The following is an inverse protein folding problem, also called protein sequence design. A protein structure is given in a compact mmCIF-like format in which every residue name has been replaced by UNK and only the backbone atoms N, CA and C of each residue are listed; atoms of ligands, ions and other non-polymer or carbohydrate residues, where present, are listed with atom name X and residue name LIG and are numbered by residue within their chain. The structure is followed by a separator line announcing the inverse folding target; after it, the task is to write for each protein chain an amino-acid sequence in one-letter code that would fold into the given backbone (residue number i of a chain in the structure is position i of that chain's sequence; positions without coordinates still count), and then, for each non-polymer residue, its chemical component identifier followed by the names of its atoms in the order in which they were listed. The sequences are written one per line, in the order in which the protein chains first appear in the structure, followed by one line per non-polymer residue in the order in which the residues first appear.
data_IF_702368784738
#
_entry.id   IF_702368784738
#
_cell.length_a   1.000
_cell.length_b   1.000
_cell.length_c   1.000
_cell.angle_alpha   90.00
_cell.angle_beta   90.00
_cell.angle_gamma   90.00
#
_symmetry.space_group_name_H-M   'P 1'
#
loop_
_entity.id
_entity.type
_entity.pdbx_description
1 polymer ?
#
# COMPACT_ATOMS: atom_id res chain seq x y z
N UNK A 1 -18.88 -38.14 48.54
CA UNK A 1 -20.26 -38.24 48.85
C UNK A 1 -21.38 -37.66 49.58
N UNK A 2 -21.02 -37.46 50.51
CA UNK A 2 -21.66 -36.73 51.81
C UNK A 2 -22.35 -35.58 51.56
N UNK A 3 -21.35 -34.85 51.25
CA UNK A 3 -21.84 -33.09 50.51
C UNK A 3 -22.88 -34.01 48.63
N UNK A 4 -23.10 -34.23 48.72
CA UNK A 4 -24.41 -35.20 47.56
C UNK A 4 -25.40 -35.44 48.23
N UNK A 5 -25.30 -36.68 49.33
CA UNK A 5 -26.42 -37.50 50.31
C UNK A 5 -26.66 -35.94 50.65
N UNK A 6 -26.48 -35.21 51.28
CA UNK A 6 -27.12 -34.08 52.24
C UNK A 6 -27.69 -33.25 50.85
N UNK A 7 -27.90 -32.51 50.02
CA UNK A 7 -27.52 -32.13 48.68
C UNK A 7 -28.96 -32.61 48.04
N UNK A 8 -29.35 -34.19 48.19
CA UNK A 8 -30.27 -34.86 47.79
C UNK A 8 -31.37 -34.78 49.00
N UNK A 9 -31.51 -35.23 50.00
CA UNK A 9 -32.07 -35.01 50.89
C UNK A 9 -32.35 -33.91 51.28
N UNK A 10 -31.75 -32.73 51.17
CA UNK A 10 -32.26 -30.52 51.17
C UNK A 10 -33.08 -30.37 50.02
N UNK A 11 -33.39 -31.25 48.88
CA UNK A 11 -33.80 -30.84 48.08
C UNK A 11 -35.28 -31.74 48.24
N UNK A 12 -35.12 -32.75 48.46
CA UNK A 12 -36.38 -33.35 48.84
C UNK A 12 -37.16 -32.48 49.91
N UNK A 13 -36.92 -32.01 50.44
CA UNK A 13 -37.30 -30.83 52.28
C UNK A 13 -38.11 -29.52 51.67
N UNK A 14 -37.47 -28.98 50.92
CA UNK A 14 -36.90 -27.50 50.51
C UNK A 14 -37.64 -27.49 48.58
N UNK A 15 -39.13 -27.90 48.44
CA UNK A 15 -39.55 -27.89 47.24
C UNK A 15 -39.12 -26.10 46.67
N UNK A 16 -39.51 -25.44 46.97
CA UNK A 16 -38.84 -23.93 46.60
C UNK A 16 -37.32 -24.02 45.83
N UNK A 17 -36.38 -24.64 46.50
CA UNK A 17 -34.86 -24.60 45.96
C UNK A 17 -34.82 -26.21 45.23
N UNK A 18 -35.95 -26.99 44.86
CA UNK A 18 -34.91 -28.35 44.94
C UNK A 18 -34.72 -28.54 43.70
N UNK A 19 -34.92 -27.93 42.61
CA UNK A 19 -33.78 -27.84 41.34
C UNK A 19 -32.40 -27.37 41.23
N UNK A 20 -31.62 -26.27 42.49
CA UNK A 20 -30.49 -26.57 42.67
C UNK A 20 -30.02 -27.07 44.01
N UNK A 21 -30.77 -27.76 44.61
CA UNK A 21 -29.93 -28.47 45.47
C UNK A 21 -29.97 -29.61 44.84
N UNK A 22 -31.07 -30.24 44.07
CA UNK A 22 -30.22 -31.98 43.16
C UNK A 22 -29.46 -31.53 41.83
N UNK A 23 -29.59 -30.54 41.59
CA UNK A 23 -28.40 -29.95 40.82
C UNK A 23 -26.89 -29.63 41.31
N UNK A 24 -26.80 -29.19 42.28
CA UNK A 24 -25.40 -29.58 43.33
C UNK A 24 -25.30 -30.61 43.39
N UNK A 25 -26.48 -31.66 44.35
CA UNK A 25 -26.28 -32.58 44.39
C UNK A 25 -25.27 -33.90 43.37
N UNK A 26 -26.13 -33.77 42.14
CA UNK A 26 -25.96 -34.45 41.36
C UNK A 26 -24.77 -34.34 40.52
N UNK A 27 -23.90 -33.10 40.89
CA UNK A 27 -22.47 -32.27 40.45
C UNK A 27 -21.54 -32.77 41.31
N UNK A 28 -21.92 -33.29 42.73
CA UNK A 28 -21.13 -33.59 43.94
C UNK A 28 -20.70 -35.43 43.95
N UNK A 29 -21.88 -35.70 43.13
CA UNK A 29 -21.94 -37.64 42.58
C UNK A 29 -20.51 -37.45 41.87
N UNK A 30 -20.80 -36.49 40.79
CA UNK A 30 -19.69 -36.77 39.61
C UNK A 30 -18.18 -36.52 39.92
N UNK A 31 -18.28 -35.64 40.63
CA UNK A 31 -17.24 -35.38 41.35
C UNK A 31 -16.80 -36.40 42.35
N UNK A 32 -17.13 -37.25 43.09
CA UNK A 32 -17.14 -38.48 43.59
C UNK A 32 -17.07 -39.59 42.70
N UNK A 33 -17.45 -39.58 41.65
CA UNK A 33 -16.94 -40.71 40.79
C UNK A 33 -15.47 -40.23 40.14
N UNK A 34 -15.36 -38.92 39.52
CA UNK A 34 -13.54 -38.93 39.29
C UNK A 34 -12.96 -39.15 40.16
N UNK A 35 -13.16 -39.08 41.37
CA UNK A 35 -11.85 -39.71 42.35
C UNK A 35 -11.94 -41.22 42.53
N UNK A 36 -13.36 -42.00 42.39
CA UNK A 36 -13.61 -43.17 42.74
C UNK A 36 -14.50 -44.01 41.84
N UNK A 37 -14.14 -43.67 39.99
CA UNK A 37 -15.02 -44.08 39.29
C UNK A 37 -15.42 -45.93 39.03
N UNK A 38 -15.34 -46.63 39.99
CA UNK A 38 -15.77 -47.99 40.24
C UNK A 38 -16.49 -48.04 41.37
N UNK A 39 -17.06 -47.11 42.51
CA UNK A 39 -17.68 -46.78 43.63
C UNK A 39 -19.20 -47.19 42.90
N UNK A 40 -19.53 -48.42 42.70
CA UNK A 40 -21.25 -49.02 42.86
C UNK A 40 -21.78 -48.08 43.42
N UNK A 41 -22.13 -48.26 44.56
CA UNK A 41 -23.09 -47.40 45.52
C UNK A 41 -23.04 -45.61 44.95
N UNK A 42 -21.98 -44.61 44.80
CA UNK A 42 -22.06 -43.48 44.84
C UNK A 42 -22.69 -43.41 43.20
N UNK A 43 -22.63 -44.48 42.06
CA UNK A 43 -23.36 -44.35 40.65
C UNK A 43 -24.83 -44.53 41.16
N UNK A 44 -24.76 -45.76 41.85
CA UNK A 44 -26.35 -46.25 42.15
C UNK A 44 -27.22 -44.93 42.86
N UNK A 45 -26.64 -44.39 43.55
CA UNK A 45 -27.15 -42.52 44.43
C UNK A 45 -27.47 -41.81 43.11
N UNK A 46 -26.46 -41.25 42.49
CA UNK A 46 -26.37 -40.33 41.63
C UNK A 46 -27.40 -41.05 40.04
N UNK A 47 -27.37 -42.06 39.82
CA UNK A 47 -28.55 -42.43 39.12
C UNK A 47 -30.29 -42.21 39.67
N UNK A 48 -30.26 -42.89 40.65
CA UNK A 48 -31.22 -42.34 41.67
C UNK A 48 -31.70 -41.12 41.68
N UNK A 49 -30.84 -40.12 41.92
CA UNK A 49 -31.25 -38.75 42.08
C UNK A 49 -31.83 -38.48 40.12
N UNK A 50 -30.73 -38.31 39.41
CA UNK A 50 -30.99 -38.17 38.16
C UNK A 50 -32.33 -38.89 37.70
N UNK A 51 -33.13 -39.97 37.69
CA UNK A 51 -34.62 -40.03 37.67
C UNK A 51 -35.70 -39.81 38.40
N UNK A 52 -35.00 -39.23 39.94
CA UNK A 52 -36.01 -38.32 40.32
C UNK A 52 -36.05 -37.02 40.11
N UNK A 53 -34.71 -36.44 39.54
CA UNK A 53 -34.93 -35.17 38.44
C UNK A 53 -35.68 -34.93 37.22
N UNK A 54 -35.55 -36.59 36.31
CA UNK A 54 -36.10 -36.66 35.44
C UNK A 54 -37.66 -36.41 35.60
N UNK A 55 -38.47 -37.33 36.40
CA UNK A 55 -39.59 -37.30 37.33
C UNK A 55 -40.29 -35.95 37.54
N UNK A 56 -39.17 -34.74 37.92
CA UNK A 56 -39.41 -33.97 38.42
C UNK A 56 -39.61 -32.84 37.16
N UNK A 57 -38.98 -32.84 36.06
CA UNK A 57 -38.49 -32.58 34.98
C UNK A 57 -37.67 -31.34 35.28
N UNK A 58 -36.93 -31.52 36.23
CA UNK A 58 -35.76 -30.50 36.70
C UNK A 58 -34.45 -31.50 35.54
N UNK A 59 -33.91 -30.55 34.45
CA UNK A 59 -33.04 -30.56 33.58
C UNK A 59 -31.64 -30.53 34.41
N UNK A 60 -30.87 -31.31 34.06
CA UNK A 60 -29.32 -31.38 34.65
C UNK A 60 -28.35 -30.78 34.52
N UNK A 61 -29.23 -29.30 34.06
CA UNK A 61 -28.50 -28.29 33.84
C UNK A 61 -27.37 -28.13 32.32
N UNK A 62 -27.82 -28.94 31.60
CA UNK A 62 -26.91 -28.43 30.40
C UNK A 62 -27.17 -27.03 29.94
N UNK A 63 -26.41 -26.21 30.47
CA UNK A 63 -26.27 -24.76 30.38
C UNK A 63 -24.98 -25.18 29.30
N UNK A 64 -25.47 -24.16 28.50
CA UNK A 64 -24.40 -24.25 27.45
C UNK A 64 -22.93 -23.64 27.91
N UNK A 65 -22.25 -24.71 28.57
CA UNK A 65 -21.05 -25.06 29.11
C UNK A 65 -19.91 -25.03 28.17
N UNK A 66 -19.11 -23.93 28.04
CA UNK A 66 -17.97 -24.12 26.52
C UNK A 66 -16.55 -24.28 27.53
N UNK A 67 -16.49 -24.51 28.92
CA UNK A 67 -15.66 -25.44 29.56
C UNK A 67 -15.84 -26.03 30.54
N UNK A 68 -15.36 -27.41 30.95
CA UNK A 68 -15.72 -28.19 31.99
C UNK A 68 -14.36 -28.40 32.41
N UNK A 69 -14.25 -28.37 33.71
CA UNK A 69 -13.12 -28.35 34.80
C UNK A 69 -11.85 -27.67 33.98
N UNK A 70 -12.01 -26.53 33.22
CA UNK A 70 -10.44 -26.20 32.32
C UNK A 70 -10.38 -26.70 30.99
N UNK A 71 -11.01 -28.04 30.48
CA UNK A 71 -11.31 -28.43 29.42
C UNK A 71 -12.30 -28.07 28.67
N UNK A 72 -11.86 -27.84 27.37
CA UNK A 72 -13.05 -27.28 26.14
C UNK A 72 -14.12 -28.85 26.32
N UNK A 73 -15.42 -28.17 26.58
CA UNK A 73 -16.67 -29.32 25.77
C UNK A 73 -16.41 -29.45 24.07
N UNK A 74 -17.51 -30.36 23.54
CA UNK A 74 -17.42 -30.34 22.58
C UNK A 74 -17.94 -28.92 21.81
N UNK A 75 -18.96 -28.33 22.92
CA UNK A 75 -19.40 -27.38 22.20
C UNK A 75 -18.29 -25.78 22.00
N UNK A 76 -17.50 -26.11 23.51
CA UNK A 76 -16.47 -25.61 23.81
C UNK A 76 -15.54 -25.56 22.08
N UNK A 77 -15.16 -26.54 22.20
CA UNK A 77 -14.27 -27.19 20.43
C UNK A 77 -14.84 -25.97 19.58
N UNK A 78 -16.11 -26.22 19.39
CA UNK A 78 -16.68 -25.62 17.74
C UNK A 78 -16.67 -24.03 17.98
N UNK A 79 -16.92 -23.85 19.26
CA UNK A 79 -16.90 -22.27 19.68
C UNK A 79 -15.40 -21.58 19.14
N UNK A 80 -14.64 -22.01 19.55
CA UNK A 80 -13.44 -22.01 19.25
C UNK A 80 -12.83 -22.09 17.92
N UNK A 81 -13.05 -23.21 17.23
CA UNK A 81 -12.86 -23.29 16.15
C UNK A 81 -13.35 -22.33 15.03
N UNK A 82 -15.16 -21.78 15.16
CA UNK A 82 -15.70 -20.57 14.91
C UNK A 82 -14.84 -19.07 15.16
N UNK A 83 -14.68 -18.75 16.27
CA UNK A 83 -13.86 -17.80 16.71
C UNK A 83 -12.34 -17.88 15.83
N UNK A 84 -11.70 -18.94 15.76
CA UNK A 84 -10.58 -18.72 15.33
C UNK A 84 -10.57 -18.38 13.26
N UNK A 85 -11.94 -19.09 12.98
CA UNK A 85 -11.65 -19.24 11.87
C UNK A 85 -12.81 -17.23 11.63
N UNK A 86 -13.10 -16.99 12.40
CA UNK A 86 -13.50 -15.22 12.19
C UNK A 86 -12.42 -14.36 12.27
N UNK A 87 -11.55 -14.97 13.25
CA UNK A 87 -10.43 -14.22 13.46
C UNK A 87 -9.65 -14.00 12.12
N UNK A 88 -9.11 -15.21 11.27
CA UNK A 88 -8.64 -15.49 10.42
C UNK A 88 -9.25 -14.69 8.70
N UNK A 89 -10.92 -14.81 9.00
CA UNK A 89 -11.64 -14.04 8.16
C UNK A 89 -11.46 -12.57 8.06
N UNK A 90 -11.14 -11.82 9.41
CA UNK A 90 -11.10 -10.36 9.60
C UNK A 90 -9.94 -10.55 9.23
N UNK A 91 -8.58 -10.89 9.51
CA UNK A 91 -7.27 -10.68 8.82
C UNK A 91 -7.13 -10.65 7.99
N UNK A 92 -7.62 -11.35 6.64
CA UNK A 92 -7.37 -11.32 6.00
C UNK A 92 -8.44 -10.42 4.62
N UNK A 93 -9.87 -9.79 5.63
CA UNK A 93 -10.22 -8.85 5.20
C UNK A 93 -9.21 -7.19 5.59
N UNK A 94 -8.80 -7.45 6.62
CA UNK A 94 -8.20 -6.10 7.19
C UNK A 94 -6.70 -6.10 6.05
N UNK A 95 -6.15 -7.44 5.72
CA UNK A 95 -5.23 -7.15 4.89
C UNK A 95 -5.37 -6.89 3.42
N UNK A 96 -6.61 -7.35 2.79
CA UNK A 96 -6.93 -6.72 2.13
C UNK A 96 -7.32 -5.56 1.15
N UNK A 97 -8.13 -5.29 2.94
CA UNK A 97 -8.10 -3.41 2.73
C UNK A 97 -7.16 -2.72 2.69
N UNK A 98 -5.89 -3.11 3.53
CA UNK A 98 -4.87 -2.36 3.47
C UNK A 98 -3.93 -2.35 2.52
N UNK A 99 -3.72 -3.56 1.46
CA UNK A 99 -3.28 -3.73 -0.22
C UNK A 99 -4.95 -3.89 -1.19
N UNK A 100 -5.09 -2.99 -0.96
CA UNK A 100 -6.19 -2.45 -2.33
C UNK A 100 -5.60 -1.57 -2.77
N UNK A 101 -4.52 -2.02 -4.16
CA UNK A 101 -3.94 -0.93 -4.66
C UNK A 101 -4.54 0.49 -4.33
N UNK A 102 -4.13 1.57 -4.23
CA UNK A 102 -4.44 2.86 -4.75
C UNK A 102 -4.60 3.16 -6.28
N UNK A 103 -5.83 3.47 -6.31
CA UNK A 103 -5.91 3.19 -8.06
C UNK A 103 -4.89 4.24 -8.94
N UNK A 104 -4.08 3.84 -9.57
CA UNK A 104 -3.10 4.34 -10.44
C UNK A 104 -3.72 5.94 -10.94
N UNK A 105 -2.58 7.06 -10.65
CA UNK A 105 -3.44 8.64 -10.52
C UNK A 105 -3.16 8.63 -11.54
N UNK A 106 -3.88 9.45 -12.63
CA UNK A 106 -3.76 9.65 -14.08
C UNK A 106 -3.62 11.50 -13.53
N UNK A 107 -2.39 11.82 -14.28
CA UNK A 107 -2.33 13.25 -15.06
C UNK A 107 -2.31 14.06 -16.08
N UNK A 108 -2.90 14.85 -16.33
CA UNK A 108 -2.59 15.27 -17.59
C UNK A 108 -1.93 16.62 -17.80
N UNK A 109 -1.04 16.58 -18.50
CA UNK A 109 0.16 17.68 -19.45
C UNK A 109 -0.05 18.20 -20.28
N UNK A 110 -0.55 19.77 -19.88
CA UNK A 110 -0.88 20.82 -21.19
C UNK A 110 0.79 21.82 -21.63
N UNK A 111 0.72 20.85 -23.21
CA UNK A 111 1.89 21.70 -23.76
C UNK A 111 1.52 22.26 -24.40
N UNK A 112 2.50 23.64 -24.65
CA UNK A 112 2.10 24.14 -25.84
C UNK A 112 3.43 24.39 -26.48
N UNK A 113 3.67 23.87 -27.74
CA UNK A 113 4.50 23.64 -28.65
C UNK A 113 4.49 24.76 -30.08
N UNK A 114 5.44 24.84 -30.62
CA UNK A 114 5.55 25.04 -32.38
C UNK A 114 6.14 23.37 -32.94
N UNK A 115 5.31 22.75 -34.29
CA UNK A 115 5.36 21.57 -34.91
C UNK A 115 6.65 22.16 -35.63
N UNK A 116 7.71 21.06 -36.09
CA UNK A 116 8.56 21.05 -36.90
C UNK A 116 8.36 22.11 -38.42
N UNK A 117 8.77 22.84 -38.69
CA UNK A 117 8.42 23.42 -39.72
C UNK A 117 6.67 24.11 -39.47
N UNK A 118 6.63 24.10 -38.28
CA UNK A 118 5.29 25.15 -38.59
C UNK A 118 5.00 26.54 -38.50
N UNK A 119 4.09 27.57 -37.89
CA UNK A 119 4.24 28.86 -38.18
C UNK A 119 3.46 29.28 -36.95
N UNK A 120 2.80 28.11 -36.16
CA UNK A 120 1.57 28.49 -35.44
C UNK A 120 1.92 27.23 -34.17
N UNK A 121 1.94 28.24 -33.05
CA UNK A 121 2.04 27.07 -31.89
C UNK A 121 0.36 25.90 -31.93
N UNK A 122 0.72 25.48 -31.66
CA UNK A 122 -0.41 24.25 -30.85
C UNK A 122 -0.46 23.91 -29.23
N UNK A 123 -1.30 23.48 -28.59
CA UNK A 123 -1.52 23.16 -27.49
C UNK A 123 -1.80 21.48 -27.10
N UNK A 124 -1.00 20.89 -26.90
CA UNK A 124 -1.21 19.38 -26.55
C UNK A 124 -1.57 19.08 -25.09
N UNK A 125 -2.39 18.10 -25.04
CA UNK A 125 -3.04 17.06 -23.70
C UNK A 125 -2.82 15.77 -24.03
N UNK A 126 -1.48 15.33 -23.07
CA UNK A 126 -0.52 14.25 -22.51
C UNK A 126 -1.02 13.60 -21.46
N UNK A 127 -2.02 12.85 -21.38
CA UNK A 127 -2.55 11.96 -20.06
C UNK A 127 -1.60 10.82 -19.54
N UNK A 128 -0.87 10.93 -18.55
CA UNK A 128 -0.34 9.98 -18.06
C UNK A 128 -0.56 9.29 -16.94
N UNK A 129 -0.55 7.70 -17.20
CA UNK A 129 -1.00 6.96 -15.73
C UNK A 129 0.33 7.00 -14.79
N UNK A 130 -0.05 7.19 -13.41
CA UNK A 130 1.88 6.82 -12.86
C UNK A 130 1.22 5.68 -12.06
N UNK A 131 3.03 4.97 -11.93
CA UNK A 131 2.90 3.69 -11.19
C UNK A 131 3.04 4.12 -10.04
N UNK A 132 2.28 3.89 -8.93
CA UNK A 132 2.57 4.39 -7.33
C UNK A 132 3.33 2.89 -7.07
N UNK A 133 2.61 2.09 -6.95
CA UNK A 133 3.25 0.53 -6.69
C UNK A 133 4.32 0.22 -6.66
N UNK A 134 5.43 0.62 -7.98
CA UNK A 134 6.15 0.07 -8.87
C UNK A 134 7.11 1.41 -8.85
N UNK A 135 6.62 2.62 -8.35
CA UNK A 135 7.79 3.75 -8.07
C UNK A 135 7.33 4.42 -7.16
N UNK A 136 7.06 4.11 -6.08
CA UNK A 136 6.16 5.05 -4.93
C UNK A 136 6.62 6.31 -4.63
N UNK A 137 7.80 6.23 -4.64
CA UNK A 137 8.58 7.60 -3.68
C UNK A 137 8.79 8.46 -5.33
N UNK A 138 8.46 8.31 -6.27
CA UNK A 138 9.16 8.85 -7.54
C UNK A 138 7.62 9.49 -7.98
N UNK A 139 6.36 8.67 -7.55
CA UNK A 139 5.25 8.99 -7.97
C UNK A 139 4.88 10.04 -7.25
N UNK A 140 5.03 9.98 -5.76
CA UNK A 140 4.45 11.14 -4.50
C UNK A 140 5.31 11.98 -4.68
N UNK A 141 6.75 12.17 -5.06
CA UNK A 141 7.65 13.57 -5.56
C UNK A 141 6.99 14.42 -6.52
N UNK A 142 6.39 13.82 -8.23
CA UNK A 142 5.90 13.76 -8.62
C UNK A 142 4.68 15.13 -8.64
N UNK A 143 3.86 14.12 -7.89
CA UNK A 143 2.20 14.62 -7.21
C UNK A 143 2.79 15.57 -6.32
N UNK A 144 3.88 16.22 -5.34
CA UNK A 144 3.90 17.29 -4.74
C UNK A 144 4.52 18.38 -5.26
N UNK A 145 5.03 18.20 -6.17
CA UNK A 145 5.78 18.85 -7.42
C UNK A 145 4.05 19.88 -7.96
N UNK A 146 3.38 18.75 -8.55
CA UNK A 146 2.15 19.31 -9.62
C UNK A 146 1.37 19.65 -7.93
N UNK A 147 1.08 19.70 -6.95
CA UNK A 147 0.08 20.39 -5.86
C UNK A 147 0.66 21.57 -5.73
N UNK A 148 2.40 21.59 -5.63
CA UNK A 148 2.89 23.02 -5.66
C UNK A 148 3.46 23.72 -6.91
N UNK A 149 2.07 23.18 -7.67
CA UNK A 149 2.25 24.22 -9.32
C UNK A 149 3.90 24.40 -9.85
N UNK A 150 5.10 23.63 -9.20
CA UNK A 150 6.35 23.58 -9.32
C UNK A 150 6.64 23.09 -11.04
N UNK A 151 5.92 22.52 -12.04
CA UNK A 151 5.86 22.43 -13.12
C UNK A 151 5.58 23.57 -14.34
N UNK A 152 4.43 24.05 -13.02
CA UNK A 152 3.50 25.20 -14.30
C UNK A 152 4.29 26.37 -15.14
N UNK A 153 4.40 26.32 -16.22
CA UNK A 153 4.70 27.40 -17.23
C UNK A 153 6.68 27.06 -17.18
N UNK A 154 7.08 26.07 -16.93
CA UNK A 154 8.17 25.27 -17.23
C UNK A 154 8.31 25.22 -18.58
N UNK A 155 9.82 24.69 -19.13
CA UNK A 155 10.46 24.28 -20.37
C UNK A 155 10.81 23.06 -20.47
N UNK A 156 10.02 22.08 -21.61
CA UNK A 156 11.46 21.26 -22.07
C UNK A 156 12.72 21.55 -22.74
N UNK A 157 12.97 21.64 -21.96
CA UNK A 157 14.95 22.58 -21.88
C UNK A 157 15.88 21.79 -23.11
N UNK A 158 15.24 20.04 -23.17
CA UNK A 158 16.52 19.22 -24.08
C UNK A 158 15.44 18.19 -24.60
N UNK A 159 15.13 18.07 -25.90
CA UNK A 159 14.66 17.40 -26.54
C UNK A 159 15.63 16.67 -27.99
N UNK A 160 15.20 15.27 -28.11
CA UNK A 160 16.38 14.59 -29.23
C UNK A 160 15.02 13.70 -29.77
N UNK A 161 15.21 13.89 -31.14
CA UNK A 161 14.16 12.72 -31.70
C UNK A 161 14.64 11.61 -31.44
N UNK A 162 14.15 10.54 -31.88
CA UNK A 162 14.16 9.17 -31.77
C UNK A 162 14.46 8.55 -30.29
N UNK A 163 14.24 9.56 -29.07
CA UNK A 163 14.75 9.44 -27.94
C UNK A 163 14.13 9.52 -26.90
N UNK A 164 14.01 11.43 -26.47
CA UNK A 164 13.18 11.19 -25.32
C UNK A 164 12.62 12.84 -25.13
N UNK A 165 11.99 13.51 -24.63
CA UNK A 165 11.47 14.88 -24.18
C UNK A 165 11.83 15.26 -22.67
N UNK A 166 13.02 15.89 -22.62
CA UNK A 166 12.82 16.39 -20.89
C UNK A 166 12.86 17.33 -20.22
N UNK A 167 12.08 17.61 -19.28
CA UNK A 167 12.05 18.90 -18.63
C UNK A 167 11.76 18.78 -17.29
N UNK A 168 10.97 19.78 -16.50
CA UNK A 168 10.42 19.56 -15.18
C UNK A 168 11.85 20.23 -14.19
N UNK A 169 12.89 21.06 -14.64
CA UNK A 169 13.48 21.88 -14.35
C UNK A 169 12.85 23.37 -14.04
N UNK A 170 12.06 23.40 -12.73
CA UNK A 170 12.00 24.63 -12.12
C UNK A 170 12.37 25.29 -11.59
N UNK A 171 13.52 25.23 -11.26
CA UNK A 171 14.31 26.46 -10.64
C UNK A 171 15.09 27.43 -11.76
N UNK A 172 16.14 26.68 -13.10
CA UNK A 172 16.86 27.03 -13.74
C UNK A 172 16.07 26.77 -15.35
N UNK A 173 15.19 25.91 -15.77
CA UNK A 173 15.00 25.88 -16.77
C UNK A 173 16.09 25.52 -17.98
N UNK A 174 17.01 24.93 -17.72
CA UNK A 174 18.33 24.75 -18.67
C UNK A 174 18.94 23.40 -18.27
N UNK A 175 18.29 22.58 -17.04
CA UNK A 175 18.37 21.15 -17.38
C UNK A 175 19.71 20.74 -16.30
N UNK A 176 20.23 22.00 -15.29
CA UNK A 176 21.13 22.49 -14.23
C UNK A 176 20.50 22.31 -12.86
N UNK A 177 19.02 22.91 -12.77
CA UNK A 177 17.93 22.81 -11.46
C UNK A 177 17.65 21.86 -11.27
N UNK A 178 16.22 22.39 -9.81
CA UNK A 178 15.39 21.40 -9.84
C UNK A 178 15.67 20.67 -8.41
N UNK A 179 14.66 20.11 -7.76
CA UNK A 179 15.07 19.66 -6.35
C UNK A 179 13.41 18.48 -6.23
N UNK A 180 13.34 17.74 -5.15
CA UNK A 180 12.66 17.23 -4.99
C UNK A 180 11.41 17.76 -3.66
N UNK A 181 10.10 17.57 -3.75
CA UNK A 181 8.67 18.41 -3.17
C UNK A 181 9.13 18.26 -1.60
N UNK A 182 9.92 17.29 -1.66
CA UNK A 182 10.46 16.85 0.20
C UNK A 182 11.74 16.38 0.26
N UNK A 183 11.92 16.33 1.67
CA UNK A 183 13.39 15.00 2.20
C UNK A 183 12.92 14.21 2.04
N UNK A 184 14.01 13.40 1.20
CA UNK A 184 13.66 11.24 0.47
C UNK A 184 14.90 10.95 1.31
N UNK A 185 15.58 11.80 1.84
CA UNK A 185 17.18 11.31 3.03
C UNK A 185 18.25 11.06 1.67
N UNK A 186 18.52 12.11 0.59
CA UNK A 186 19.48 11.89 0.11
C UNK A 186 19.69 13.43 -0.15
N UNK A 187 20.99 13.91 -0.30
CA UNK A 187 21.82 14.95 -0.49
C UNK A 187 23.05 15.00 -2.07
N UNK A 188 22.30 15.28 -2.76
CA UNK A 188 23.12 15.65 -4.13
C UNK A 188 23.47 13.94 -4.62
N UNK A 189 22.84 12.99 -4.17
CA UNK A 189 22.59 11.36 -4.01
C UNK A 189 23.70 10.86 -3.07
N UNK A 190 23.83 11.82 -2.49
CA UNK A 190 24.26 10.90 -0.97
C UNK A 190 23.65 11.04 0.39
N UNK A 191 23.38 9.92 1.07
CA UNK A 191 22.79 9.63 2.31
C UNK A 191 23.34 9.88 3.06
N UNK A 192 24.78 10.70 3.33
CA UNK A 192 25.96 10.79 4.31
C UNK A 192 26.94 11.93 4.30
N UNK A 193 27.29 12.64 5.11
CA UNK A 193 28.21 13.70 4.47
C UNK A 193 30.25 13.69 4.60
N UNK A 194 30.62 13.97 4.13
CA UNK A 194 32.16 13.45 3.99
C UNK A 194 32.66 13.39 5.28
N UNK A 195 31.98 13.01 6.50
CA UNK A 195 32.58 12.92 7.86
C UNK A 195 31.58 11.50 8.37
N UNK A 196 30.59 10.89 7.37
CA UNK A 196 29.61 9.51 7.36
C UNK A 196 28.83 9.50 8.43
N UNK A 197 27.76 11.13 8.57
CA UNK A 197 26.74 11.12 9.34
C UNK A 197 26.05 11.23 8.52
N UNK A 198 24.99 10.54 8.98
CA UNK A 198 22.98 11.39 7.70
C UNK A 198 23.03 12.43 8.05
N UNK A 199 22.63 13.12 6.34
CA UNK A 199 22.23 14.04 5.91
C UNK A 199 20.72 14.18 6.54
N UNK A 200 20.63 15.40 6.68
CA UNK A 200 18.93 16.04 7.02
C UNK A 200 18.61 16.66 6.34
N UNK A 201 17.10 17.29 6.61
CA UNK A 201 16.81 18.37 5.07
C UNK A 201 17.27 19.62 6.22
N UNK A 202 18.08 19.74 7.57
CA UNK A 202 18.39 21.08 7.62
C UNK A 202 19.76 21.36 7.56
N UNK A 203 20.23 20.12 7.41
CA UNK A 203 22.05 19.80 6.93
C UNK A 203 22.27 20.14 5.38
N UNK A 204 21.12 19.70 4.77
CA UNK A 204 21.09 20.06 3.26
C UNK A 204 20.23 20.81 2.37
N UNK A 205 20.83 21.90 1.55
CA UNK A 205 19.88 22.73 1.30
C UNK A 205 18.95 22.30 -0.10
N UNK A 206 17.66 22.37 0.25
CA UNK A 206 16.70 22.43 -0.13
C UNK A 206 17.03 22.05 -2.50
N UNK A 207 17.62 22.80 -2.64
CA UNK A 207 18.25 22.79 -4.02
C UNK A 207 18.96 21.49 -4.41
N UNK A 208 19.26 20.93 -3.06
CA UNK A 208 20.47 19.62 -3.59
C UNK A 208 19.61 18.66 -2.97
N UNK A 209 18.35 18.16 -2.80
CA UNK A 209 17.34 17.29 -2.17
C UNK A 209 17.18 16.52 -3.43
N UNK A 210 17.05 15.37 -3.53
CA UNK A 210 17.43 14.44 -4.44
C UNK A 210 16.59 13.13 -4.18
N UNK A 211 16.21 12.10 -4.78
CA UNK A 211 15.66 11.01 -4.50
C UNK A 211 16.21 9.90 -4.72
N UNK A 212 15.85 8.30 -3.83
CA UNK A 212 16.53 6.86 -4.16
C UNK A 212 16.15 6.57 -5.66
N UNK A 213 17.05 5.97 -5.79
CA UNK A 213 16.76 5.60 -7.32
C UNK A 213 15.75 3.91 -7.25
N UNK A 214 14.45 4.07 -7.79
CA UNK A 214 13.46 2.66 -7.88
C UNK A 214 13.16 2.61 -9.13
N UNK A 215 14.29 2.23 -10.06
CA UNK A 215 14.73 1.92 -11.22
C UNK A 215 14.81 0.25 -10.94
N UNK A 216 15.05 -0.84 -10.44
CA UNK A 216 14.74 -2.44 -10.38
C UNK A 216 13.00 -2.31 -9.45
N UNK A 217 12.64 -2.01 -10.55
CA UNK A 217 11.03 -2.16 -10.41
C UNK A 217 10.40 -2.58 -11.65
N UNK A 218 10.93 -3.55 -12.51
CA UNK A 218 10.84 -4.41 -13.50
C UNK A 218 9.93 -3.42 -14.90
N UNK A 219 9.55 -2.48 -14.92
CA UNK A 219 9.30 -1.18 -16.01
C UNK A 219 10.44 -1.04 -16.42
N UNK A 220 10.34 -1.26 -18.10
CA UNK A 220 11.24 -0.92 -19.30
C UNK A 220 11.00 0.97 -19.49
N UNK A 221 11.86 1.10 -20.41
CA UNK A 221 12.03 2.40 -21.32
C UNK A 221 11.09 2.04 -22.71
N UNK A 222 9.91 2.13 -22.66
CA UNK A 222 9.10 1.86 -24.13
C UNK A 222 8.43 3.26 -24.42
N UNK A 223 7.87 3.20 -25.45
CA UNK A 223 6.94 4.31 -26.00
C UNK A 223 6.26 4.87 -25.18
N UNK A 224 6.03 5.86 -24.64
CA UNK A 224 5.03 6.54 -23.62
C UNK A 224 5.93 6.41 -22.41
N UNK A 225 7.00 6.07 -22.15
CA UNK A 225 7.45 5.75 -20.89
C UNK A 225 7.78 7.48 -19.96
N UNK A 226 7.52 7.79 -18.82
CA UNK A 226 7.66 8.55 -17.97
C UNK A 226 8.73 8.54 -17.04
N UNK A 227 9.99 8.68 -17.18
CA UNK A 227 11.28 8.24 -15.91
C UNK A 227 11.59 9.65 -15.76
N UNK A 228 12.55 9.21 -14.69
CA UNK A 228 13.34 10.18 -13.91
C UNK A 228 14.47 10.34 -14.30
N UNK A 229 14.85 12.05 -14.88
CA UNK A 229 15.66 11.92 -15.40
C UNK A 229 16.94 12.30 -14.11
N UNK A 230 18.33 11.81 -14.28
CA UNK A 230 19.81 12.02 -13.34
C UNK A 230 20.49 12.02 -13.84
N UNK A 231 21.67 12.90 -13.09
CA UNK A 231 23.17 12.31 -13.39
C UNK A 231 23.36 10.55 -13.69
N UNK A 232 24.95 10.68 -14.22
CA UNK A 232 25.54 9.51 -14.32
C UNK A 232 25.53 8.35 -12.58
N UNK A 233 25.46 9.38 -11.72
CA UNK A 233 25.56 8.67 -9.92
C UNK A 233 23.98 8.35 -9.72
N UNK A 234 24.03 7.28 -8.85
CA UNK A 234 22.61 7.03 -8.02
C UNK A 234 22.24 7.89 -7.67
N UNK A 235 21.05 7.92 -7.08
CA UNK A 235 20.17 8.98 -6.26
C UNK A 235 20.16 10.10 -6.53
N UNK A 236 21.03 10.57 -7.96
CA UNK A 236 20.63 11.74 -8.20
C UNK A 236 19.50 12.77 -8.85
N UNK A 237 18.33 11.89 -8.83
CA UNK A 237 16.99 12.15 -9.70
C UNK A 237 16.41 13.33 -8.92
N UNK A 238 15.73 14.28 -8.93
CA UNK A 238 14.92 15.56 -8.69
C UNK A 238 13.61 15.82 -8.80
N UNK A 239 13.19 16.79 -9.86
CA UNK A 239 12.19 17.26 -10.14
C UNK A 239 12.19 17.05 -11.64
N UNK A 240 13.40 16.55 -12.36
CA UNK A 240 13.00 16.43 -13.71
C UNK A 240 12.81 14.83 -14.33
N UNK A 241 12.17 15.59 -15.63
CA UNK A 241 11.68 14.31 -15.85
C UNK A 241 11.71 14.20 -17.60
N UNK A 242 11.71 12.78 -18.25
CA UNK A 242 11.74 12.66 -19.30
C UNK A 242 10.44 11.77 -20.13
N UNK A 243 9.86 11.91 -21.30
CA UNK A 243 8.86 11.17 -21.77
C UNK A 243 9.63 10.47 -23.06
N UNK A 244 9.53 9.10 -23.15
CA UNK A 244 9.80 8.66 -24.64
C UNK A 244 9.04 8.78 -25.90
N UNK A 245 9.48 8.91 -26.69
CA UNK A 245 8.48 9.28 -27.79
C UNK A 245 8.17 8.17 -28.58
N UNK A 246 6.91 8.27 -29.51
CA UNK A 246 6.25 6.95 -29.43
C UNK A 246 7.11 5.71 -31.05
N UNK A 247 8.20 6.61 -31.24
CA UNK A 247 9.23 6.00 -32.45
C UNK A 247 10.49 5.69 -31.46
N UNK A 248 11.12 5.67 -30.21
CA UNK A 248 11.76 5.45 -29.29
C UNK A 248 11.52 4.37 -28.58
N UNK A 249 13.01 3.23 -28.10
CA UNK A 249 13.10 2.91 -27.43
C UNK A 249 14.72 2.78 -27.01
N UNK A 250 14.84 3.25 -25.63
CA UNK A 250 16.10 3.91 -25.20
C UNK A 250 16.10 2.64 -24.22
N UNK A 251 16.21 1.32 -24.32
CA UNK A 251 16.39 0.26 -23.61
C UNK A 251 17.74 0.31 -22.67
N UNK A 252 19.13 1.05 -23.33
CA UNK A 252 20.35 1.40 -22.42
C UNK A 252 20.09 1.80 -21.28
N UNK A 253 19.08 2.45 -20.88
CA UNK A 253 18.17 3.10 -19.61
C UNK A 253 17.73 2.26 -18.67
N UNK A 254 17.32 1.03 -18.88
CA UNK A 254 16.51 -0.05 -18.17
C UNK A 254 17.50 -0.25 -16.91
N UNK A 255 16.48 -0.33 -15.97
CA UNK A 255 17.28 -0.79 -14.03
C UNK A 255 18.28 0.42 -13.98
N UNK A 256 18.56 1.96 -15.04
CA UNK A 256 19.26 2.78 -14.70
C UNK A 256 18.25 4.23 -14.06
N UNK A 257 17.42 4.34 -15.29
CA UNK A 257 16.66 5.67 -14.35
C UNK A 257 15.03 4.66 -14.16
N UNK A 258 14.98 5.44 -12.98
CA UNK A 258 13.12 5.01 -12.45
C UNK A 258 12.43 5.67 -13.42
N UNK A 259 11.43 4.44 -14.08
CA UNK A 259 10.28 4.68 -14.75
C UNK A 259 9.18 4.48 -13.90
N UNK A 260 8.10 5.52 -13.87
CA UNK A 260 7.70 5.54 -13.05
C UNK A 260 5.35 6.61 -13.11
N UNK A 261 5.68 6.04 -14.94
CA UNK A 261 4.49 6.39 -15.69
C UNK A 261 4.78 5.64 -17.16
N UNK A 262 3.49 5.94 -17.48
CA UNK A 262 2.98 5.82 -19.05
C UNK A 262 2.14 6.96 -19.35
N UNK A 263 2.12 7.28 -20.59
CA UNK A 263 1.67 7.92 -21.76
C UNK A 263 0.54 6.80 -22.04
N UNK A 264 -1.00 7.43 -21.36
CA UNK A 264 -2.39 6.43 -21.98
C UNK A 264 -2.87 7.33 -22.89
N UNK A 265 -2.85 8.51 -23.04
CA UNK A 265 -3.21 9.21 -24.64
C UNK A 265 -2.48 10.33 -24.76
N UNK A 266 -2.52 10.86 -25.95
CA UNK A 266 -1.71 11.87 -26.70
C UNK A 266 0.02 11.38 -27.05
N UNK A 267 0.15 10.58 -27.00
CA UNK A 267 1.39 9.77 -27.73
C UNK A 267 2.06 10.42 -29.15
N UNK A 268 1.06 10.25 -29.96
CA UNK A 268 1.59 11.29 -31.01
C UNK A 268 1.92 13.17 -31.21
N UNK A 269 1.56 12.97 -29.72
CA UNK A 269 1.82 14.74 -29.73
C UNK A 269 3.04 14.67 -28.94
N UNK A 270 3.35 13.83 -27.91
CA UNK A 270 4.71 13.92 -27.87
C UNK A 270 5.87 12.90 -28.63
N UNK A 271 5.40 12.60 -29.56
CA UNK A 271 6.31 12.16 -31.04
C UNK A 271 6.64 13.52 -31.87
N UNK A 272 5.48 14.30 -31.77
CA UNK A 272 5.45 15.72 -32.38
C UNK A 272 6.49 16.78 -31.78
N UNK A 273 6.33 16.38 -30.45
CA UNK A 273 7.67 17.55 -29.54
C UNK A 273 8.59 17.17 -29.74
N UNK A 274 9.03 15.62 -29.93
CA UNK A 274 10.38 15.08 -30.01
C UNK A 274 10.78 15.62 -31.45
N UNK A 275 9.99 16.15 -32.70
CA UNK A 275 10.63 16.20 -33.62
C UNK A 275 10.85 17.79 -33.86
N UNK A 276 11.18 18.52 -32.54
CA UNK A 276 10.62 20.17 -32.73
C UNK A 276 12.38 20.17 -33.08
N UNK A 277 12.39 21.75 -33.93
CA UNK A 277 13.69 22.05 -34.54
C UNK A 277 14.46 22.53 -32.94
N UNK A 278 15.80 21.86 -33.35
CA UNK A 278 16.92 22.16 -32.53
C UNK A 278 18.28 22.73 -33.13
N UNK A 279 19.09 23.31 -32.45
CA UNK A 279 20.10 23.59 -33.38
C UNK A 279 20.92 22.01 -33.91
N UNK A 280 21.01 21.49 -32.94
CA UNK A 280 21.44 19.79 -33.50
C UNK A 280 20.93 19.29 -34.95
N UNK A 281 19.00 19.54 -34.68
CA UNK A 281 18.25 18.96 -36.05
C UNK A 281 18.66 19.38 -37.31
N UNK A 282 18.53 20.64 -37.22
CA UNK A 282 18.37 21.97 -38.12
C UNK A 282 19.86 22.17 -38.69
N UNK A 283 21.06 21.60 -38.01
CA UNK A 283 22.57 22.03 -38.52
C UNK A 283 22.92 23.35 -38.39
N UNK A 284 22.10 24.24 -37.59
CA UNK A 284 21.95 25.84 -37.19
C UNK A 284 23.24 26.03 -35.98
N UNK A 285 23.80 24.68 -35.66
CA UNK A 285 24.67 25.07 -34.32
C UNK A 285 25.10 23.51 -33.65
N UNK A 286 25.20 23.31 -32.44
CA UNK A 286 25.30 21.95 -31.42
C UNK A 286 24.48 22.40 -29.92
N UNK A 287 23.42 21.43 -29.89
CA UNK A 287 22.33 21.59 -28.54
C UNK A 287 20.99 21.07 -29.00
N UNK A 288 20.52 20.22 -28.03
CA UNK A 288 19.18 19.92 -27.79
C UNK A 288 18.21 20.54 -27.73
N UNK A 289 17.85 22.04 -27.24
CA UNK A 289 17.29 22.77 -26.78
C UNK A 289 16.61 23.80 -27.78
N UNK A 290 15.55 23.33 -27.64
CA UNK A 290 14.53 23.58 -28.61
C UNK A 290 14.59 25.21 -29.53
N UNK A 291 14.41 25.38 -30.53
CA UNK A 291 14.74 26.75 -31.43
C UNK A 291 13.72 27.52 -30.55
N UNK A 292 12.05 27.06 -31.06
CA UNK A 292 11.46 27.61 -30.34
C UNK A 292 10.71 26.72 -28.87
N UNK A 293 10.72 27.63 -28.34
CA UNK A 293 10.10 27.06 -26.39
C UNK A 293 9.28 26.13 -26.61
N UNK A 294 9.42 24.80 -26.08
CA UNK A 294 8.48 23.84 -25.91
C UNK A 294 8.06 23.96 -24.52
N UNK A 295 6.41 24.65 -23.80
CA UNK A 295 5.92 24.91 -22.62
C UNK A 295 4.99 24.11 -22.03
N UNK A 296 5.67 23.44 -20.84
CA UNK A 296 4.50 23.04 -19.87
C UNK A 296 3.76 24.13 -19.29
N UNK A 297 2.57 24.17 -19.85
CA UNK A 297 1.80 25.05 -19.67
C UNK A 297 1.49 24.76 -17.89
N UNK A 298 0.64 23.71 -17.80
CA UNK A 298 0.27 23.42 -16.38
C UNK A 298 0.45 21.74 -16.35
N UNK A 299 0.81 20.69 -14.83
CA UNK A 299 0.05 19.42 -14.67
C UNK A 299 -0.97 19.76 -14.02
N UNK A 300 -1.99 18.36 -14.21
CA UNK A 300 -3.26 18.68 -13.65
C UNK A 300 -3.48 16.88 -13.44
N UNK A 301 -3.77 16.73 -12.01
CA UNK A 301 -4.24 15.59 -11.30
C UNK A 301 -5.65 15.00 -11.74
N UNK A 302 -5.98 14.06 -12.33
CA UNK A 302 -7.38 13.86 -12.75
C UNK A 302 -8.43 13.28 -11.28
N UNK A 303 -9.56 13.26 -11.42
CA UNK A 303 -10.18 12.76 -10.16
C UNK A 303 -10.77 11.45 -10.65
#
# INVERSE_FOLDING_TARGET
RFAADAGTALGEKDITNQKRHWQRAHKNYRKALNFDPKNKETRRRMNKLASLMDEQAISLGAGLQFFDEGNPTPLGLVSLLIAGLLLLVSFKVITDWIDTPEDSPIVTLEISYMPSGGNERVTAFVEIELYRDEAPNHVENFLLLVEDSSYDFTKFHRIIDDFMIQGGDFENEDGTGGSTGKWYGYCNGDELDGAGNSHTAESCPQSSWTIGDEADNGLLHTPGSLAMAKTSAANTGSSQFYIVPGDSTPSHLDGVHTVFGQVISGLEDVTAISEADTPNSTQQGSGDTPINEVRLIQVTVND
#
